data_IF_075764495560
#
_entry.id   IF_075764495560
#
_cell.length_a   1.000
_cell.length_b   1.000
_cell.length_c   1.000
_cell.angle_alpha   90.00
_cell.angle_beta   90.00
_cell.angle_gamma   90.00
#
_symmetry.space_group_name_H-M   'P 1'
#
loop_
_entity.id
_entity.type
_entity.pdbx_description
1 polymer ?
#
# COMPACT_ATOMS: atom_id res chain seq x y z
N UNK A 1 4.71 7.90 -21.53
CA UNK A 1 4.57 7.73 -19.96
C UNK A 1 4.89 6.88 -19.33
N UNK A 2 4.98 7.02 -18.02
CA UNK A 2 6.02 6.22 -17.31
C UNK A 2 4.81 5.63 -16.57
N UNK A 3 4.49 4.70 -16.45
CA UNK A 3 4.07 4.41 -14.97
C UNK A 3 4.44 3.40 -13.72
N UNK A 4 4.60 3.59 -12.56
CA UNK A 4 4.96 3.26 -11.35
C UNK A 4 3.74 2.75 -10.39
N UNK A 5 4.72 1.48 -9.88
CA UNK A 5 3.85 0.65 -9.11
C UNK A 5 4.44 0.96 -7.71
N UNK A 6 3.43 0.49 -6.57
CA UNK A 6 4.41 0.78 -4.92
C UNK A 6 2.60 -0.01 -4.44
N UNK A 7 3.62 -0.69 -3.74
CA UNK A 7 2.88 -1.91 -3.14
C UNK A 7 2.85 -1.66 -1.59
N UNK A 8 1.91 -2.20 -0.81
CA UNK A 8 1.84 -1.46 0.48
C UNK A 8 0.80 -3.04 0.92
N UNK A 9 1.80 -3.39 2.56
CA UNK A 9 1.29 -4.06 3.31
C UNK A 9 0.58 -3.33 4.28
N UNK A 10 -0.63 -3.31 5.02
CA UNK A 10 -0.96 -3.13 6.03
C UNK A 10 -1.15 -3.83 7.12
N UNK A 11 -0.89 -3.85 8.20
CA UNK A 11 -0.74 -4.44 9.36
C UNK A 11 -2.13 -4.68 9.76
N UNK A 12 -2.07 -6.46 10.53
CA UNK A 12 -3.47 -6.67 11.11
C UNK A 12 -3.88 -6.04 12.08
N UNK A 13 -2.83 -5.42 12.75
CA UNK A 13 -2.88 -4.84 14.13
C UNK A 13 -4.24 -2.89 13.90
N UNK A 14 -3.89 -2.68 12.28
CA UNK A 14 -4.83 -1.64 12.33
C UNK A 14 -6.00 -1.79 11.95
N UNK A 15 -6.64 -3.15 12.77
CA UNK A 15 -8.15 -3.71 12.99
C UNK A 15 -8.91 -3.32 11.85
N UNK A 16 -8.58 -3.76 10.41
CA UNK A 16 -9.34 -3.59 9.35
C UNK A 16 -10.55 -4.47 9.09
N UNK A 17 -11.43 -3.75 8.35
CA UNK A 17 -12.96 -4.63 8.66
C UNK A 17 -12.93 -5.81 7.52
N UNK A 18 -13.14 -6.70 7.14
CA UNK A 18 -13.39 -7.13 5.92
C UNK A 18 -14.78 -6.87 5.61
N UNK A 19 -14.87 -6.97 4.24
CA UNK A 19 -15.97 -6.79 3.37
C UNK A 19 -17.69 -6.84 4.17
N UNK A 20 -17.25 -7.98 5.24
CA UNK A 20 -18.53 -8.93 6.03
C UNK A 20 -18.73 -8.04 7.02
N UNK A 21 -17.92 -6.99 7.14
CA UNK A 21 -17.71 -6.30 8.80
C UNK A 21 -17.21 -7.03 10.03
N UNK A 22 -16.57 -8.14 9.90
CA UNK A 22 -15.75 -9.27 10.47
C UNK A 22 -13.88 -8.69 10.40
N UNK A 23 -13.33 -8.90 11.71
CA UNK A 23 -12.06 -8.05 11.62
C UNK A 23 -11.11 -8.79 11.15
N UNK A 24 -10.41 -8.18 9.74
CA UNK A 24 -9.48 -9.48 9.37
C UNK A 24 -8.69 -9.95 10.06
N UNK A 25 -8.31 -11.37 9.86
CA UNK A 25 -7.59 -12.33 10.32
C UNK A 25 -6.02 -12.40 9.69
N UNK A 26 -5.88 -11.37 8.95
CA UNK A 26 -4.24 -11.49 8.66
C UNK A 26 -3.97 -9.80 8.38
N UNK A 27 -2.56 -9.64 7.75
CA UNK A 27 -2.57 -8.21 7.16
C UNK A 27 -3.50 -7.96 6.11
N UNK A 28 -3.81 -6.86 5.11
CA UNK A 28 -4.13 -6.66 3.75
C UNK A 28 -2.89 -5.99 3.27
N UNK A 29 -2.99 -6.32 1.63
CA UNK A 29 -1.89 -6.18 0.74
C UNK A 29 -2.24 -5.07 -0.43
N UNK A 30 -2.33 -4.12 -0.85
CA UNK A 30 -2.60 -3.26 -1.93
C UNK A 30 -1.76 -2.90 -3.01
N UNK A 31 -2.14 -2.31 -4.00
CA UNK A 31 -1.05 -2.04 -5.31
C UNK A 31 -1.70 -1.14 -5.58
N UNK A 32 -0.95 0.41 -5.73
CA UNK A 32 -1.08 1.60 -6.17
C UNK A 32 -0.63 1.96 -7.83
N UNK A 33 -1.18 2.05 -8.58
CA UNK A 33 0.01 2.34 -9.87
C UNK A 33 -0.21 3.66 -9.79
N UNK A 34 0.65 4.78 -10.42
CA UNK A 34 1.08 5.97 -10.56
C UNK A 34 1.27 6.28 -11.77
N UNK A 35 0.47 6.99 -12.67
CA UNK A 35 1.71 7.75 -14.40
C UNK A 35 1.83 8.79 -14.17
N UNK A 36 3.07 9.02 -14.37
CA UNK A 36 3.96 9.98 -14.39
C UNK A 36 4.74 9.94 -16.14
N UNK A 37 4.51 12.01 -16.46
CA UNK A 37 4.47 12.30 -17.78
C UNK A 37 6.64 12.23 -17.90
N UNK A 38 7.26 12.27 -16.83
CA UNK A 38 8.15 12.05 -17.13
C UNK A 38 9.00 10.72 -15.95
N UNK A 39 10.26 10.47 -15.79
CA UNK A 39 10.89 9.63 -15.01
C UNK A 39 10.66 10.40 -13.36
N UNK A 40 10.98 9.67 -12.34
CA UNK A 40 11.13 10.06 -11.19
C UNK A 40 12.65 9.78 -10.51
N UNK A 41 12.91 10.55 -10.18
CA UNK A 41 14.34 10.85 -9.20
C UNK A 41 14.03 9.94 -7.88
N UNK A 42 14.77 9.74 -7.18
CA UNK A 42 14.58 9.13 -5.84
C UNK A 42 13.99 10.18 -5.14
N UNK A 43 14.17 11.27 -4.87
CA UNK A 43 13.58 12.33 -3.92
C UNK A 43 11.86 12.09 -4.41
N UNK A 44 11.74 12.59 -5.75
CA UNK A 44 10.10 12.14 -5.80
C UNK A 44 9.59 11.50 -6.06
N UNK A 45 10.33 10.45 -6.13
CA UNK A 45 9.66 8.64 -5.93
C UNK A 45 9.31 8.72 -4.08
N UNK A 46 10.41 9.40 -2.89
CA UNK A 46 10.37 9.11 -1.78
C UNK A 46 8.75 10.20 -1.16
N UNK A 47 8.69 11.32 -1.96
CA UNK A 47 7.77 12.22 -1.67
C UNK A 47 6.37 11.56 -2.28
N UNK A 48 6.49 10.75 -3.07
CA UNK A 48 5.17 9.98 -3.76
C UNK A 48 4.70 8.88 -2.68
N UNK A 49 6.07 8.17 -2.29
CA UNK A 49 5.60 7.24 -1.06
C UNK A 49 4.88 7.38 0.10
N UNK A 50 5.48 8.40 0.59
CA UNK A 50 4.99 9.20 1.82
C UNK A 50 3.29 9.93 1.42
N UNK A 51 2.99 10.27 0.51
CA UNK A 51 1.75 10.77 -0.39
C UNK A 51 0.55 9.32 -0.31
N UNK A 52 1.24 8.81 -0.83
CA UNK A 52 -0.21 7.55 -0.67
C UNK A 52 -0.04 6.85 0.42
N UNK A 53 1.10 6.78 1.03
CA UNK A 53 1.01 6.24 2.33
C UNK A 53 0.12 6.75 3.62
N UNK A 54 0.10 7.98 3.07
CA UNK A 54 -0.99 9.13 3.99
C UNK A 54 -2.24 8.46 3.95
N UNK A 55 -2.49 8.95 2.31
CA UNK A 55 -3.70 8.73 1.32
C UNK A 55 -4.39 8.04 1.53
N UNK A 56 -3.54 6.48 1.65
CA UNK A 56 -4.43 5.28 2.33
C UNK A 56 -4.37 4.75 3.55
N UNK A 57 -4.25 5.41 3.93
CA UNK A 57 -4.00 5.30 5.79
C UNK A 57 -5.45 6.03 5.71
N UNK A 58 -5.65 7.15 5.56
CA UNK A 58 -6.78 7.83 5.84
C UNK A 58 -7.97 7.17 5.19
N UNK A 59 -7.88 6.80 3.66
CA UNK A 59 -9.30 6.36 2.95
C UNK A 59 -9.27 4.66 4.04
N UNK A 60 -8.46 4.27 4.39
CA UNK A 60 -8.67 2.80 5.53
C UNK A 60 -9.10 3.29 6.83
N UNK A 61 -9.20 4.69 6.93
CA UNK A 61 -9.20 5.06 8.58
C UNK A 61 -8.42 4.28 9.88
N UNK A 62 -7.24 4.28 9.20
CA UNK A 62 -5.86 3.57 10.03
C UNK A 62 -4.88 4.25 10.29
N UNK A 63 -4.07 4.20 11.24
CA UNK A 63 -2.68 5.21 11.53
C UNK A 63 -1.92 4.58 10.18
N UNK A 64 -1.04 5.63 9.83
CA UNK A 64 -0.37 5.88 8.88
C UNK A 64 1.13 5.38 9.21
N UNK A 65 1.53 4.62 10.40
CA UNK A 65 2.75 3.67 10.82
C UNK A 65 2.49 2.35 10.55
N UNK A 66 0.50 1.86 10.59
CA UNK A 66 0.29 0.66 10.11
C UNK A 66 0.45 0.36 8.33
N UNK A 67 0.69 1.59 7.56
CA UNK A 67 0.89 0.93 6.28
C UNK A 67 2.14 1.07 5.88
N UNK A 68 2.67 -0.24 5.75
CA UNK A 68 4.10 -0.46 5.30
C UNK A 68 4.56 -0.93 3.85
N UNK A 69 5.44 0.05 3.22
CA UNK A 69 5.58 -0.25 2.22
C UNK A 69 6.70 -1.35 1.63
N UNK A 70 6.48 -2.37 1.19
CA UNK A 70 6.81 -3.43 0.48
C UNK A 70 7.33 -3.23 -0.84
N UNK A 71 8.10 -4.70 -0.93
CA UNK A 71 8.52 -5.17 -2.33
C UNK A 71 7.70 -5.79 -3.22
N UNK A 72 7.80 -5.68 -4.18
CA UNK A 72 6.66 -6.49 -5.06
C UNK A 72 6.69 -7.79 -4.88
N UNK A 73 8.43 -8.52 -4.89
CA UNK A 73 8.15 -9.49 -4.73
C UNK A 73 7.53 -10.45 -3.10
N UNK A 74 7.41 -9.05 -2.17
CA UNK A 74 6.58 -9.66 -0.82
C UNK A 74 4.97 -9.43 -1.49
N UNK A 75 4.69 -8.57 -1.86
CA UNK A 75 3.24 -8.83 -2.71
C UNK A 75 2.91 -9.70 -3.14
N UNK A 76 3.60 -10.38 -4.12
CA UNK A 76 3.32 -11.36 -5.48
C UNK A 76 3.01 -12.51 -4.49
N UNK A 77 4.09 -12.77 -3.59
CA UNK A 77 3.97 -14.11 -2.87
C UNK A 77 2.70 -13.59 -1.65
N UNK A 78 2.25 -12.53 -1.42
CA UNK A 78 0.59 -13.09 -0.77
C UNK A 78 -0.45 -13.01 -1.52
N UNK A 79 -0.28 -13.06 -2.69
CA UNK A 79 -1.27 -13.30 -3.52
C UNK A 79 -1.35 -14.42 -4.32
N UNK A 80 -0.06 -15.71 -4.08
CA UNK A 80 -0.29 -16.68 -3.87
C UNK A 80 -0.25 -17.93 -3.05
N UNK A 81 -0.37 -17.43 -1.69
CA UNK A 81 -0.99 -17.53 -0.39
C UNK A 81 -2.37 -17.64 -0.40
N UNK A 82 -3.34 -17.12 -1.15
CA UNK A 82 -4.83 -17.19 -1.56
C UNK A 82 -5.98 -17.99 -2.09
#
# INVERSE_FOLDING_TARGET
MKIYKFYYRIEKKAGLKSKNGDIQSGPAYSELCFEAKKKLNNKERDEVVQKFRKELAEQLGVKVWHVIPISEKEYTKSLEEE
#
